data_IF_220153975743
#
_entry.id   IF_220153975743
#
_cell.length_a   1.000
_cell.length_b   1.000
_cell.length_c   1.000
_cell.angle_alpha   90.00
_cell.angle_beta   90.00
_cell.angle_gamma   90.00
#
_symmetry.space_group_name_H-M   'P 1'
#
loop_
_entity.id
_entity.type
_entity.pdbx_description
1 polymer ?
#
# COMPACT_ATOMS: atom_id res chain seq x y z
N UNK A 1 26.75 1.39 26.67
CA UNK A 1 25.82 1.28 25.70
C UNK A 1 25.69 2.20 24.66
N UNK A 2 25.79 1.93 23.45
CA UNK A 2 25.96 2.98 22.09
C UNK A 2 24.50 3.12 21.77
N UNK A 3 23.85 4.22 21.82
CA UNK A 3 22.61 4.54 21.27
C UNK A 3 22.87 4.27 19.71
N UNK A 4 21.91 3.43 19.35
CA UNK A 4 21.65 3.46 17.48
C UNK A 4 21.62 5.15 17.12
N UNK A 5 22.03 4.98 16.28
CA UNK A 5 21.50 6.28 15.35
C UNK A 5 20.35 5.83 14.80
N UNK A 6 19.09 7.04 14.66
CA UNK A 6 17.70 6.48 13.99
C UNK A 6 17.65 5.74 12.99
N UNK A 7 18.53 5.64 12.38
CA UNK A 7 18.58 4.88 10.94
C UNK A 7 19.38 3.34 11.31
N UNK A 8 19.98 3.34 12.30
CA UNK A 8 20.76 1.48 13.12
C UNK A 8 19.36 0.93 13.72
N UNK A 9 18.61 2.67 14.07
CA UNK A 9 17.30 1.50 15.35
C UNK A 9 16.23 1.32 13.78
N UNK A 10 16.22 1.68 12.96
CA UNK A 10 15.00 1.39 12.17
C UNK A 10 15.88 0.12 11.88
N UNK A 11 16.64 -0.28 11.03
CA UNK A 11 17.22 -1.41 10.56
C UNK A 11 17.17 -2.48 11.64
N UNK A 12 17.45 -2.51 13.05
CA UNK A 12 17.23 -3.33 13.80
C UNK A 12 16.06 -4.08 14.35
N UNK A 13 15.22 -2.68 13.83
CA UNK A 13 13.56 -2.92 14.13
C UNK A 13 13.11 -3.88 13.27
N UNK A 14 13.46 -3.39 12.57
CA UNK A 14 13.10 -4.04 10.89
C UNK A 14 13.76 -5.79 10.97
N UNK A 15 14.89 -6.05 11.43
CA UNK A 15 15.47 -7.48 11.20
C UNK A 15 14.77 -7.98 12.01
N UNK A 16 14.51 -7.54 13.19
CA UNK A 16 13.67 -8.28 14.57
C UNK A 16 12.68 -8.69 14.02
N UNK A 17 11.89 -7.42 13.85
CA UNK A 17 10.25 -8.09 13.44
C UNK A 17 10.80 -9.15 11.99
N UNK A 18 11.29 -9.19 11.42
CA UNK A 18 11.47 -10.44 9.95
C UNK A 18 11.72 -11.84 10.53
N UNK A 19 12.88 -11.79 11.65
CA UNK A 19 13.07 -12.76 12.23
C UNK A 19 11.99 -13.84 13.28
N UNK A 20 11.30 -12.41 14.14
CA UNK A 20 9.64 -12.71 14.42
C UNK A 20 8.72 -13.29 13.51
N UNK A 21 8.29 -12.45 12.68
CA UNK A 21 7.59 -13.16 11.64
C UNK A 21 8.10 -14.48 10.82
N UNK A 22 9.21 -15.03 11.05
CA UNK A 22 9.73 -15.91 9.98
C UNK A 22 9.61 -17.12 10.93
N UNK A 23 9.97 -17.41 12.19
CA UNK A 23 9.80 -18.08 13.31
C UNK A 23 8.54 -18.20 13.58
N UNK A 24 7.65 -17.08 13.52
CA UNK A 24 6.37 -17.08 14.18
C UNK A 24 5.34 -17.82 13.36
N UNK A 25 5.60 -17.93 12.09
CA UNK A 25 5.29 -18.60 11.08
C UNK A 25 5.85 -20.00 10.52
N UNK A 26 6.45 -20.16 11.31
CA UNK A 26 7.64 -21.47 11.17
C UNK A 26 6.71 -22.74 12.29
N UNK A 27 6.01 -22.19 12.95
CA UNK A 27 5.37 -23.14 14.10
C UNK A 27 4.17 -23.56 13.74
N UNK A 28 4.04 -24.34 13.05
CA UNK A 28 2.94 -25.30 12.75
C UNK A 28 1.52 -25.82 14.06
N UNK A 29 0.65 -25.52 13.90
CA UNK A 29 -0.27 -25.67 14.95
C UNK A 29 0.18 -24.73 16.15
N UNK A 30 0.47 -23.77 16.49
CA UNK A 30 1.09 -23.34 17.79
C UNK A 30 -0.30 -22.15 17.66
N UNK A 31 -1.10 -21.64 16.66
CA UNK A 31 -2.02 -20.96 16.21
C UNK A 31 -3.12 -21.97 17.16
N UNK A 32 -3.49 -23.12 17.11
CA UNK A 32 -4.77 -23.75 18.13
C UNK A 32 -3.92 -24.32 19.20
N UNK A 33 -3.08 -24.08 20.18
CA UNK A 33 -2.68 -24.44 20.80
C UNK A 33 -4.07 -22.97 21.74
N UNK A 34 -4.42 -23.85 23.38
CA UNK A 34 -5.37 -22.94 23.37
C UNK A 34 -4.85 -21.98 24.61
N UNK A 35 -3.30 -21.98 25.29
CA UNK A 35 -2.72 -20.65 25.91
C UNK A 35 -2.32 -19.57 24.53
N UNK A 36 -1.87 -20.12 23.77
CA UNK A 36 -1.88 -19.45 22.68
C UNK A 36 -3.24 -18.51 22.25
N UNK A 37 -4.20 -18.78 21.94
CA UNK A 37 -5.47 -18.42 21.60
C UNK A 37 -5.74 -17.07 22.64
N UNK A 38 -5.61 -18.00 23.98
CA UNK A 38 -5.81 -16.56 25.09
C UNK A 38 -5.14 -15.35 25.20
N UNK A 39 -3.91 -15.49 24.33
CA UNK A 39 -3.44 -14.63 24.43
C UNK A 39 -2.65 -13.58 22.66
N UNK A 40 -3.60 -14.24 22.14
CA UNK A 40 -3.06 -13.86 20.39
C UNK A 40 -3.72 -12.88 20.08
N UNK A 41 -5.29 -12.28 20.29
CA UNK A 41 -5.57 -10.85 20.52
C UNK A 41 -5.72 -10.04 21.01
N UNK A 42 -5.13 -10.08 22.52
CA UNK A 42 -4.43 -8.93 23.40
C UNK A 42 -3.62 -8.59 23.05
N UNK A 43 -2.35 -9.30 23.08
CA UNK A 43 -1.01 -8.97 23.59
C UNK A 43 -0.05 -9.20 22.67
N UNK A 44 -0.25 -10.08 21.65
CA UNK A 44 0.42 -10.21 20.59
C UNK A 44 0.51 -9.63 19.37
N UNK A 45 -0.57 -9.15 18.81
CA UNK A 45 -1.23 -8.84 18.36
C UNK A 45 -1.03 -6.86 18.09
N UNK A 46 -0.91 -6.51 19.71
CA UNK A 46 -0.50 -5.10 20.18
C UNK A 46 0.57 -4.73 20.02
N UNK A 47 1.57 -5.86 20.23
CA UNK A 47 2.77 -5.86 19.96
C UNK A 47 3.30 -5.73 18.77
N UNK A 48 3.01 -6.61 17.67
CA UNK A 48 3.48 -6.52 16.48
C UNK A 48 2.42 -4.67 15.88
N UNK A 49 1.35 -4.15 16.31
CA UNK A 49 1.19 -3.17 16.23
C UNK A 49 1.37 -1.59 17.06
N UNK A 50 2.81 -1.97 18.12
CA UNK A 50 3.40 -1.25 18.30
C UNK A 50 4.73 -1.26 17.64
N UNK A 51 5.29 -2.09 17.22
CA UNK A 51 6.79 -2.08 16.27
C UNK A 51 6.45 -1.63 15.31
N UNK A 52 5.00 -1.83 14.85
CA UNK A 52 4.97 -1.04 13.56
C UNK A 52 4.89 0.45 13.61
N UNK A 53 4.06 0.73 14.31
CA UNK A 53 4.02 2.04 14.78
C UNK A 53 5.34 2.71 14.91
N UNK A 54 6.52 2.05 15.46
CA UNK A 54 7.52 3.02 15.73
C UNK A 54 8.08 2.42 14.04
N UNK A 55 8.04 1.67 13.34
CA UNK A 55 8.65 1.63 12.07
C UNK A 55 8.74 2.91 10.83
N UNK A 56 7.09 2.94 10.95
CA UNK A 56 6.32 3.84 10.68
C UNK A 56 7.06 5.48 10.53
N UNK A 57 7.36 5.27 12.22
CA UNK A 57 8.23 6.80 12.74
C UNK A 57 9.31 6.94 11.88
N UNK A 58 9.64 5.79 12.63
CA UNK A 58 11.54 5.44 11.54
C UNK A 58 11.47 6.06 10.14
N UNK A 59 10.89 4.99 9.52
CA UNK A 59 10.49 5.59 7.55
C UNK A 59 9.76 6.73 7.59
N UNK A 60 9.37 7.38 8.05
CA UNK A 60 8.39 8.75 7.93
C UNK A 60 10.08 9.79 8.09
N UNK A 61 10.48 9.63 9.00
CA UNK A 61 12.13 10.41 9.39
C UNK A 61 13.37 10.57 8.18
N UNK A 62 12.60 9.15 7.34
CA UNK A 62 13.81 8.55 6.67
C UNK A 62 13.16 8.93 5.38
N UNK A 63 11.68 9.31 5.04
CA UNK A 63 11.58 9.52 3.82
C UNK A 63 11.89 11.08 3.43
N UNK A 64 11.33 12.10 4.83
CA UNK A 64 11.47 13.03 5.02
C UNK A 64 13.06 13.71 5.03
N UNK A 65 13.86 12.93 5.44
CA UNK A 65 15.23 13.43 5.62
C UNK A 65 15.67 13.09 4.05
N UNK A 66 15.76 12.01 2.95
CA UNK A 66 15.35 11.66 1.72
C UNK A 66 16.84 11.34 1.50
N UNK A 67 17.93 10.90 2.82
CA UNK A 67 19.36 10.63 2.83
C UNK A 67 19.44 8.55 2.16
N UNK A 68 18.60 8.41 2.79
CA UNK A 68 18.89 6.46 2.84
C UNK A 68 17.46 6.09 2.33
N UNK A 69 16.97 4.84 1.73
CA UNK A 69 16.71 3.92 1.31
C UNK A 69 16.99 2.52 1.73
N UNK A 70 15.79 1.64 2.73
CA UNK A 70 16.10 0.28 2.72
C UNK A 70 15.58 -0.31 1.66
N UNK A 71 15.46 -1.69 1.26
CA UNK A 71 15.76 -2.24 0.53
C UNK A 71 16.00 -3.36 0.93
N UNK A 72 14.44 -4.53 1.21
CA UNK A 72 14.68 -6.20 1.77
C UNK A 72 15.40 -6.58 0.80
N UNK A 73 16.10 -7.91 1.46
CA UNK A 73 16.95 -9.09 0.31
C UNK A 73 15.48 -10.35 0.63
N UNK A 74 15.64 -10.61 -0.45
CA UNK A 74 14.19 -11.81 -0.82
C UNK A 74 14.13 -12.84 0.36
N UNK A 75 15.52 -13.12 0.45
CA UNK A 75 16.25 -14.45 1.59
C UNK A 75 16.65 -14.31 2.02
N UNK A 76 16.67 -12.87 2.91
CA UNK A 76 16.90 -12.83 4.40
C UNK A 76 16.81 -11.52 4.89
N UNK A 77 16.94 -11.75 6.46
CA UNK A 77 16.76 -10.29 7.32
C UNK A 77 16.90 -9.54 7.01
N UNK A 78 18.03 -9.80 5.85
CA UNK A 78 19.13 -8.71 5.73
C UNK A 78 18.62 -7.51 4.77
N UNK A 79 19.21 -6.27 4.81
CA UNK A 79 18.74 -5.21 3.91
C UNK A 79 19.63 -4.31 3.06
N UNK A 80 19.54 -4.05 2.01
CA UNK A 80 20.43 -3.09 1.36
C UNK A 80 19.95 -1.95 1.68
N UNK A 81 20.89 -1.04 2.14
CA UNK A 81 21.16 0.50 2.57
C UNK A 81 21.83 1.38 1.18
N UNK A 82 20.93 1.99 0.66
CA UNK A 82 21.36 2.65 -0.75
C UNK A 82 21.46 3.58 0.04
N UNK A 83 22.29 4.58 -0.63
CA UNK A 83 22.58 6.33 -0.49
C UNK A 83 22.44 6.74 -1.24
N UNK A 84 21.64 7.54 -1.69
CA UNK A 84 21.72 8.34 -3.44
C UNK A 84 23.00 9.18 -2.83
N UNK A 85 22.89 9.91 -2.14
CA UNK A 85 24.37 10.97 -1.69
C UNK A 85 25.85 10.02 -2.74
N UNK A 86 26.03 8.89 -2.34
CA UNK A 86 27.03 8.09 -2.85
C UNK A 86 27.66 8.27 -4.26
N UNK A 87 26.29 8.47 -4.88
CA UNK A 87 26.20 8.53 -6.45
C UNK A 87 26.22 10.04 -7.16
N UNK A 88 26.91 11.47 -6.13
CA UNK A 88 26.96 12.44 -6.43
C UNK A 88 28.16 12.94 -7.50
N UNK A 89 28.78 13.05 -8.42
CA UNK A 89 29.55 13.74 -9.04
C UNK A 89 30.49 14.25 -7.71
N UNK A 90 32.20 14.54 -8.14
CA UNK A 90 33.03 15.17 -7.08
C UNK A 90 32.56 16.42 -7.07
N UNK A 91 32.61 17.05 -6.09
CA UNK A 91 32.19 18.74 -6.58
C UNK A 91 30.98 18.85 -6.22
N UNK A 92 30.18 17.45 -6.42
CA UNK A 92 28.40 17.74 -6.14
C UNK A 92 28.18 18.62 -4.63
N UNK A 93 28.08 19.63 -4.16
CA UNK A 93 27.21 19.98 -3.08
C UNK A 93 26.52 19.02 -2.06
N UNK A 94 26.81 18.62 -1.09
CA UNK A 94 25.11 17.56 -0.41
C UNK A 94 24.13 18.03 -0.80
N UNK A 95 24.26 19.45 -0.69
CA UNK A 95 23.22 20.36 -0.94
C UNK A 95 21.90 20.46 -2.13
N UNK A 96 22.91 20.15 -3.38
CA UNK A 96 22.27 20.37 -4.90
C UNK A 96 21.98 18.75 -5.31
N UNK A 97 22.57 18.07 -4.12
CA UNK A 97 21.78 16.39 -4.59
C UNK A 97 21.12 15.98 -3.89
N UNK A 98 20.42 16.83 -2.40
CA UNK A 98 18.86 16.44 -1.75
C UNK A 98 18.06 17.18 -2.56
N UNK A 99 18.26 18.20 -3.14
CA UNK A 99 17.44 19.29 -4.13
C UNK A 99 17.19 18.51 -5.56
N UNK A 100 18.10 18.09 -5.91
CA UNK A 100 17.91 17.15 -7.14
C UNK A 100 16.66 15.71 -6.43
N UNK A 101 17.06 15.55 -5.60
CA UNK A 101 16.19 14.13 -5.56
C UNK A 101 14.72 14.37 -4.76
N UNK A 102 14.70 15.96 -4.21
CA UNK A 102 13.68 16.23 -4.17
C UNK A 102 12.33 16.67 -5.17
N UNK A 103 13.57 17.21 -5.94
CA UNK A 103 12.32 17.53 -7.48
C UNK A 103 11.66 15.64 -8.16
N UNK A 104 12.93 15.26 -7.87
CA UNK A 104 12.76 13.73 -8.70
C UNK A 104 11.51 12.86 -7.67
N UNK A 105 11.45 13.03 -6.39
CA UNK A 105 10.26 12.47 -5.54
C UNK A 105 9.07 13.27 -6.25
N UNK A 106 9.07 14.53 -6.35
CA UNK A 106 8.18 15.38 -6.17
C UNK A 106 7.41 14.59 -7.89
N UNK A 107 8.12 14.53 -8.79
CA UNK A 107 7.82 14.24 -10.19
C UNK A 107 6.70 12.89 -10.35
N UNK A 108 7.63 11.99 -9.03
CA UNK A 108 6.96 10.99 -8.72
C UNK A 108 5.72 10.76 -8.39
N UNK A 109 5.43 11.97 -7.79
CA UNK A 109 4.48 11.98 -6.48
C UNK A 109 3.19 12.57 -7.48
N UNK A 110 3.53 13.62 -8.34
CA UNK A 110 2.55 13.71 -9.87
C UNK A 110 2.16 12.81 -10.45
N UNK A 111 3.23 11.58 -11.04
CA UNK A 111 2.86 11.05 -12.28
C UNK A 111 1.79 10.00 -10.95
N UNK A 112 2.54 9.91 -9.88
CA UNK A 112 1.22 8.51 -9.19
C UNK A 112 0.22 9.38 -9.19
N UNK A 113 0.00 10.75 -8.70
CA UNK A 113 -1.55 11.31 -8.59
C UNK A 113 -1.71 11.12 -10.10
N UNK A 114 -1.66 11.38 -11.26
CA UNK A 114 -2.08 11.37 -12.34
C UNK A 114 -2.59 9.85 -12.70
N UNK A 115 -1.81 8.73 -12.59
CA UNK A 115 -2.42 7.54 -12.67
C UNK A 115 -4.00 6.94 -11.86
N UNK A 116 -3.58 7.49 -10.98
CA UNK A 116 -5.09 7.34 -9.74
C UNK A 116 -6.36 8.12 -10.42
N UNK A 117 -5.85 9.33 -10.61
CA UNK A 117 -7.24 10.54 -11.39
C UNK A 117 -7.44 9.50 -12.71
N UNK A 118 -6.17 9.04 -13.48
CA UNK A 118 -7.00 8.47 -15.21
C UNK A 118 -7.80 6.91 -14.39
N UNK A 119 -7.52 6.57 -13.27
CA UNK A 119 -7.75 4.99 -13.44
C UNK A 119 -9.10 5.43 -12.51
N UNK A 120 -9.65 6.42 -11.73
CA UNK A 120 -10.79 6.80 -11.23
C UNK A 120 -11.80 7.28 -12.53
N UNK A 121 -11.15 8.12 -13.61
CA UNK A 121 -11.81 8.54 -14.59
C UNK A 121 -12.56 7.28 -15.49
N UNK A 122 -11.73 6.64 -15.78
CA UNK A 122 -11.70 5.12 -16.57
C UNK A 122 -13.01 4.38 -15.45
N UNK A 123 -12.34 4.26 -14.73
CA UNK A 123 -14.25 3.49 -13.69
C UNK A 123 -14.98 4.40 -13.84
N UNK A 124 -15.10 5.74 -13.71
CA UNK A 124 -16.25 6.51 -14.23
C UNK A 124 -16.99 6.23 -15.26
N UNK A 125 -16.22 6.77 -16.33
CA UNK A 125 -17.16 6.10 -17.72
C UNK A 125 -17.58 4.96 -17.46
N UNK A 126 -16.66 3.98 -17.00
CA UNK A 126 -17.56 2.18 -17.06
C UNK A 126 -18.81 2.55 -16.30
N UNK A 127 -18.64 2.67 -15.23
CA UNK A 127 -20.22 3.14 -14.42
C UNK A 127 -21.29 3.84 -15.17
N UNK A 128 -21.01 5.14 -16.15
CA UNK A 128 -21.71 5.69 -17.06
C UNK A 128 -22.27 4.86 -17.72
N UNK A 129 -21.47 3.99 -18.76
CA UNK A 129 -22.36 3.33 -19.85
C UNK A 129 -22.60 2.21 -19.68
N UNK A 130 -22.28 1.41 -18.11
CA UNK A 130 -23.77 -0.03 -17.80
C UNK A 130 -24.91 1.53 -16.94
N UNK A 131 -25.22 2.63 -16.49
CA UNK A 131 -26.56 3.10 -15.80
C UNK A 131 -27.12 3.54 -17.13
N UNK A 132 -26.36 3.58 -18.10
CA UNK A 132 -27.14 4.01 -19.39
C UNK A 132 -27.57 2.49 -20.19
N UNK A 133 -26.91 1.69 -20.03
CA UNK A 133 -27.40 0.41 -20.58
C UNK A 133 -28.55 -0.23 -20.00
N UNK A 134 -28.84 -0.32 -18.60
CA UNK A 134 -29.98 -0.53 -17.91
C UNK A 134 -31.28 0.47 -17.86
N UNK A 135 -30.78 1.72 -18.11
CA UNK A 135 -32.01 2.28 -18.20
C UNK A 135 -32.73 1.86 -19.77
N UNK A 136 -32.00 1.78 -20.90
CA UNK A 136 -32.21 1.20 -22.11
C UNK A 136 -33.09 0.37 -22.14
N UNK A 137 -32.93 -1.27 -21.00
CA UNK A 137 -33.00 -2.39 -21.08
C UNK A 137 -34.71 -2.29 -20.47
N UNK A 138 -34.85 -1.11 -19.73
CA UNK A 138 -36.29 -0.79 -19.14
C UNK A 138 -37.50 0.49 -19.91
N UNK A 139 -36.94 0.87 -20.90
CA UNK A 139 -37.78 1.38 -21.55
C UNK A 139 -38.34 0.54 -22.82
N UNK A 140 -37.30 -0.92 -23.26
CA UNK A 140 -37.36 -1.60 -24.06
C UNK A 140 -38.55 -2.55 -23.31
N UNK A 141 -38.56 -3.01 -22.24
CA UNK A 141 -39.25 -4.02 -21.66
C UNK A 141 -40.74 -3.35 -21.49
N UNK A 142 -40.93 -1.94 -21.31
CA UNK A 142 -42.31 -1.43 -20.82
C UNK A 142 -42.97 -1.08 -22.19
N UNK A 143 -41.75 -1.03 -23.02
CA UNK A 143 -42.84 -0.95 -24.77
C UNK A 143 -43.53 -2.67 -24.90
N UNK A 144 -42.51 -3.52 -24.70
CA UNK A 144 -43.36 -4.52 -24.92
C UNK A 144 -44.15 -4.98 -24.09
N UNK A 145 -44.42 -5.01 -22.78
CA UNK A 145 -45.52 -4.83 -21.96
C UNK A 145 -46.99 -4.33 -22.58
N UNK A 146 -46.64 -2.85 -22.45
CA UNK A 146 -47.65 -1.78 -23.34
C UNK A 146 -48.26 -2.97 -24.80
N UNK A 147 -46.79 -3.20 -25.62
CA UNK A 147 -47.26 -3.94 -26.71
C UNK A 147 -48.66 -5.46 -26.55
N UNK A 148 -48.06 -5.89 -25.41
CA UNK A 148 -48.55 -7.89 -24.78
C UNK A 148 -50.23 -7.06 -24.59
N UNK A 149 -50.11 -5.83 -23.76
CA UNK A 149 -51.57 -5.37 -23.23
C UNK A 149 -52.46 -5.11 -24.25
N UNK A 150 -51.82 -4.42 -25.53
CA UNK A 150 -52.62 -3.90 -26.42
C UNK A 150 -52.91 -5.22 -27.56
N UNK A 151 -51.95 -6.10 -27.76
CA UNK A 151 -52.71 -7.11 -28.23
C UNK A 151 -54.01 -8.33 -28.03
N UNK A 152 -53.65 -7.77 -26.35
CA UNK A 152 -54.67 -8.71 -25.24
C UNK A 152 -55.72 -8.01 -25.29
N UNK A 153 -56.00 -6.71 -24.86
CA UNK A 153 -57.17 -5.84 -25.69
C UNK A 153 -57.90 -5.83 -27.13
N UNK A 154 -56.56 -5.94 -27.72
CA UNK A 154 -57.84 -5.88 -29.19
C UNK A 154 -58.44 -7.64 -29.86
N UNK A 155 -57.91 -8.19 -28.98
CA UNK A 155 -58.28 -9.87 -29.20
C UNK A 155 -59.54 -10.70 -28.31
N UNK A 156 -60.22 -9.56 -27.51
CA UNK A 156 -61.55 -9.74 -26.82
C UNK A 156 -62.58 -8.61 -27.64
#
# INVERSE_FOLDING_TARGET
MIKPSPLGGEVILRTEMRIIEKDYYTIKGMREWDVYKQHLPASITALFDAIDAALQRYKARRIERGFYYLRPMADSVSFWIRCPLKKAPPGASRRKALENRRLLLEKRKAVAANVVLSKATDEGHLVQMTAKSMSLMRLCTMWYFAYLVFVLVSCC
#
